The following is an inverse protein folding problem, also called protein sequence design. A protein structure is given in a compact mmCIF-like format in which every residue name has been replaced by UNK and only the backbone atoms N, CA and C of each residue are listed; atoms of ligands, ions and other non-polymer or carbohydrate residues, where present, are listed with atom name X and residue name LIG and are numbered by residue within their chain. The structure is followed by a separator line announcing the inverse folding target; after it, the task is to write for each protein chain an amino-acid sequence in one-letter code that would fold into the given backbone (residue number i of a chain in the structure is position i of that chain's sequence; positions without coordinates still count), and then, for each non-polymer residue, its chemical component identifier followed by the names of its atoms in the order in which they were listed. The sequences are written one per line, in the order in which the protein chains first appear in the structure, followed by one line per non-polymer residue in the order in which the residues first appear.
data_IF_425651320309
#
_entry.id   IF_425651320309
#
_cell.length_a   1.000
_cell.length_b   1.000
_cell.length_c   1.000
_cell.angle_alpha   90.00
_cell.angle_beta   90.00
_cell.angle_gamma   90.00
#
_symmetry.space_group_name_H-M   'P 1'
#
loop_
_entity.id
_entity.type
_entity.pdbx_description
1 polymer ?
#
# COMPACT_ATOMS: atom_id res chain seq x y z
N UNK A 1 -13.11 -10.37 -4.63
CA UNK A 1 -13.30 -10.76 -3.25
C UNK A 1 -14.56 -10.50 -2.06
N UNK A 2 -14.82 -11.54 -1.24
CA UNK A 2 -16.04 -11.37 -0.55
C UNK A 2 -16.21 -10.05 0.33
N UNK A 3 -17.29 -9.41 0.40
CA UNK A 3 -17.51 -8.24 1.49
C UNK A 3 -17.04 -8.63 2.78
N UNK A 4 -17.84 -9.87 3.13
CA UNK A 4 -17.39 -10.69 4.62
C UNK A 4 -15.62 -11.03 4.75
N UNK A 5 -15.30 -11.37 3.81
CA UNK A 5 -13.95 -11.25 3.97
C UNK A 5 -12.74 -9.38 4.55
N UNK A 6 -13.28 -9.06 3.04
CA UNK A 6 -12.98 -7.25 3.92
C UNK A 6 -13.71 -7.27 5.12
N UNK A 7 -14.60 -6.96 5.29
CA UNK A 7 -15.42 -6.43 6.67
C UNK A 7 -14.03 -6.98 7.80
N UNK A 8 -13.81 -8.62 8.09
CA UNK A 8 -13.03 -9.25 8.45
C UNK A 8 -11.43 -8.69 8.73
N UNK A 9 -10.83 -8.57 7.53
CA UNK A 9 -9.30 -8.32 7.13
C UNK A 9 -9.85 -6.99 7.66
N UNK A 10 -10.65 -5.83 7.81
CA UNK A 10 -10.37 -4.92 8.13
C UNK A 10 -10.36 -4.54 9.31
N UNK A 11 -11.04 -5.14 9.96
CA UNK A 11 -11.86 -5.43 11.71
C UNK A 11 -10.04 -6.07 12.10
N UNK A 12 -9.51 -6.97 11.57
CA UNK A 12 -8.32 -7.09 12.00
C UNK A 12 -7.31 -6.27 11.79
N UNK A 13 -7.14 -5.62 11.08
CA UNK A 13 -5.98 -4.67 10.90
C UNK A 13 -6.58 -3.60 11.54
N UNK A 14 -7.49 -3.13 11.77
CA UNK A 14 -7.40 -1.91 13.15
C UNK A 14 -7.40 -2.57 14.24
N UNK A 15 -7.66 -3.67 15.02
CA UNK A 15 -6.94 -4.32 15.98
C UNK A 15 -5.43 -4.02 15.97
N UNK A 16 -4.86 -4.81 14.88
CA UNK A 16 -3.70 -4.56 14.88
C UNK A 16 -2.54 -3.01 14.63
N UNK A 17 -3.40 -2.10 14.26
CA UNK A 17 -3.03 -0.78 14.18
C UNK A 17 -3.14 -0.52 15.57
N UNK A 18 -4.22 -0.59 16.55
CA UNK A 18 -4.15 -0.31 17.60
C UNK A 18 -3.10 -0.98 18.90
N UNK A 19 -3.08 -2.46 18.50
CA UNK A 19 -1.83 -3.16 19.37
C UNK A 19 -0.84 -2.43 19.14
N UNK A 20 -0.46 -1.50 18.11
CA UNK A 20 0.84 -0.98 17.62
C UNK A 20 0.61 0.42 18.30
N UNK A 21 -0.28 1.25 18.80
CA UNK A 21 -0.80 2.38 19.37
C UNK A 21 -1.12 3.30 17.76
N UNK A 22 -0.85 2.83 16.91
CA UNK A 22 -1.57 3.65 15.50
C UNK A 22 -3.08 4.02 15.81
N UNK A 23 -2.72 5.51 15.68
CA UNK A 23 -4.49 6.14 15.55
C UNK A 23 -4.53 7.27 14.36
N UNK A 24 -5.84 6.42 13.80
CA UNK A 24 -6.31 6.36 12.28
C UNK A 24 -7.37 7.75 12.71
N UNK A 25 -7.05 8.87 11.08
CA UNK A 25 -8.36 10.09 11.68
C UNK A 25 -9.73 9.47 11.36
N UNK A 26 -10.51 10.15 12.05
CA UNK A 26 -12.20 9.76 12.29
C UNK A 26 -12.59 9.05 11.08
N UNK A 27 -12.56 9.24 9.84
CA UNK A 27 -13.11 8.72 8.45
C UNK A 27 -13.06 7.34 8.45
N UNK A 28 -11.72 7.37 9.00
CA UNK A 28 -11.73 5.48 8.78
C UNK A 28 -12.25 4.67 9.62
N UNK A 29 -13.57 5.06 10.21
CA UNK A 29 -14.25 4.46 11.16
C UNK A 29 -15.70 4.50 10.65
N UNK A 30 -16.21 5.32 9.96
CA UNK A 30 -17.57 5.69 9.13
C UNK A 30 -17.66 4.63 8.50
N UNK A 31 -19.18 3.87 8.91
CA UNK A 31 -20.01 3.37 8.22
C UNK A 31 -20.62 3.83 6.34
N UNK A 32 -20.93 3.27 6.45
CA UNK A 32 -21.39 3.55 4.49
C UNK A 32 -22.62 4.51 5.01
N UNK A 33 -23.52 4.37 5.85
CA UNK A 33 -24.41 5.09 6.21
C UNK A 33 -23.98 6.75 7.00
N UNK A 34 -22.91 6.52 7.23
CA UNK A 34 -22.35 8.04 8.12
C UNK A 34 -21.78 8.75 6.61
N UNK A 35 -21.15 7.91 5.54
CA UNK A 35 -20.81 8.47 4.37
C UNK A 35 -21.79 9.21 3.98
N UNK A 36 -22.99 8.65 3.59
CA UNK A 36 -23.98 9.28 3.30
C UNK A 36 -24.26 10.28 3.61
N UNK A 37 -23.74 10.90 4.80
CA UNK A 37 -25.06 11.98 5.69
C UNK A 37 -23.96 13.24 5.41
N UNK A 38 -22.55 12.97 4.98
CA UNK A 38 -21.21 14.20 4.61
C UNK A 38 -21.77 15.50 3.60
N UNK A 39 -21.39 16.32 4.30
CA UNK A 39 -21.83 17.77 3.38
C UNK A 39 -20.26 17.29 2.00
N UNK A 40 -20.92 16.57 0.97
CA UNK A 40 -20.00 16.24 -0.07
C UNK A 40 -18.98 17.39 -0.47
N UNK A 41 -19.12 18.45 -0.61
CA UNK A 41 -18.10 19.29 -1.00
C UNK A 41 -17.03 19.63 0.13
N UNK A 42 -17.54 19.38 1.31
CA UNK A 42 -15.84 19.30 2.62
C UNK A 42 -15.45 18.53 2.30
N UNK A 43 -15.65 17.44 1.94
CA UNK A 43 -14.84 15.59 1.47
C UNK A 43 -14.37 15.63 -0.01
N UNK A 44 -14.36 16.23 -0.70
CA UNK A 44 -14.03 16.37 -1.94
C UNK A 44 -12.18 15.70 -2.32
N UNK A 45 -11.54 16.35 -1.37
CA UNK A 45 -9.92 15.77 -1.32
C UNK A 45 -10.03 14.56 -0.86
N UNK A 46 -10.64 13.60 -0.21
CA UNK A 46 -11.03 12.08 0.45
C UNK A 46 -11.29 11.15 -0.80
N UNK A 47 -12.04 11.87 -1.46
CA UNK A 47 -12.90 11.08 -3.14
C UNK A 47 -12.01 11.13 -4.20
N UNK A 48 -11.01 12.48 -4.36
CA UNK A 48 -10.44 12.61 -5.44
C UNK A 48 -9.06 11.99 -5.12
N UNK A 49 -8.28 11.97 -4.40
CA UNK A 49 -7.47 11.80 -4.17
C UNK A 49 -7.24 9.49 -3.41
N UNK A 50 -8.39 9.09 -3.11
CA UNK A 50 -8.36 7.86 -2.79
C UNK A 50 -8.11 7.83 -1.09
N UNK A 51 -8.13 8.96 -0.27
CA UNK A 51 -7.62 8.44 0.73
C UNK A 51 -8.68 7.67 2.10
N UNK A 52 -7.91 6.81 2.77
CA UNK A 52 -8.63 5.26 3.51
C UNK A 52 -8.34 4.30 3.23
N UNK A 53 -9.34 3.16 3.32
CA UNK A 53 -9.17 1.72 3.02
C UNK A 53 -8.84 1.71 1.82
N UNK A 54 -7.76 0.37 1.74
CA UNK A 54 -7.39 -0.73 0.61
C UNK A 54 -7.15 -1.51 0.77
N UNK A 55 -7.94 -2.73 0.20
CA UNK A 55 -7.69 -4.07 0.71
C UNK A 55 -7.66 -4.63 -0.83
N UNK A 56 -6.24 -5.39 -1.11
CA UNK A 56 -6.18 -5.87 -2.72
C UNK A 56 -6.11 -7.58 -2.74
N UNK A 57 -5.93 -8.29 -3.43
CA UNK A 57 -4.77 -9.41 -2.94
C UNK A 57 -4.42 -10.07 -4.59
N UNK A 58 -4.59 -8.62 -5.33
CA UNK A 58 -3.68 -8.30 -6.22
C UNK A 58 -4.35 -9.44 -7.80
N UNK A 59 -5.80 -9.12 -7.67
CA UNK A 59 -5.90 -9.91 -8.95
C UNK A 59 -6.11 -11.66 -8.67
N UNK A 60 -5.15 -12.29 -8.10
CA UNK A 60 -5.57 -13.53 -6.92
C UNK A 60 -7.04 -14.14 -5.92
N UNK A 61 -6.90 -14.66 -5.60
CA UNK A 61 -8.46 -15.42 -5.12
C UNK A 61 -7.58 -16.06 -4.43
N UNK A 62 -6.50 -16.00 -3.66
CA UNK A 62 -5.65 -16.07 -1.91
C UNK A 62 -4.77 -14.91 -1.62
N UNK A 63 -6.04 -13.93 -0.71
CA UNK A 63 -5.12 -13.00 -0.47
C UNK A 63 -4.38 -13.13 1.27
N UNK A 64 -4.22 -14.31 1.67
CA UNK A 64 -3.34 -14.83 2.60
C UNK A 64 -2.02 -14.47 2.07
N UNK A 65 -1.63 -15.41 0.75
CA UNK A 65 -0.49 -15.64 -0.20
C UNK A 65 -0.22 -14.40 -0.28
N UNK A 66 -0.83 -13.47 -0.86
CA UNK A 66 -0.77 -12.39 -2.47
C UNK A 66 -2.07 -11.42 -2.11
N UNK A 67 -1.39 -10.33 -0.90
CA UNK A 67 -2.10 -9.01 -0.82
C UNK A 67 -1.81 -7.86 0.31
N UNK A 68 -2.61 -7.13 0.12
CA UNK A 68 -2.06 -5.77 1.27
C UNK A 68 -2.97 -5.24 1.85
N UNK A 69 -3.15 -4.83 3.03
CA UNK A 69 -4.19 -3.94 3.72
C UNK A 69 -3.50 -2.34 4.19
N UNK A 70 -3.89 -1.67 3.58
CA UNK A 70 -3.51 -0.22 3.43
C UNK A 70 -4.69 0.72 3.93
N UNK A 71 -4.26 1.75 4.49
CA UNK A 71 -5.04 3.23 4.53
C UNK A 71 -3.99 4.65 4.23
N UNK A 72 -4.50 5.24 3.04
CA UNK A 72 -4.05 6.35 2.69
C UNK A 72 -4.20 7.54 3.61
N UNK A 73 -3.46 7.67 4.08
CA UNK A 73 -3.43 8.99 5.09
C UNK A 73 -3.78 10.23 4.45
N UNK A 74 -2.57 10.40 3.64
CA UNK A 74 -2.48 11.96 3.05
C UNK A 74 -2.17 11.37 1.39
N UNK A 75 -2.11 12.20 0.30
CA UNK A 75 -1.96 12.73 -0.30
C UNK A 75 -2.00 13.58 -1.33
N UNK A 76 -1.47 13.46 -2.77
CA UNK A 76 -1.94 15.15 -3.52
C UNK A 76 -2.28 14.45 -4.99
N UNK A 77 -2.71 15.48 -5.69
CA UNK A 77 -2.79 15.24 -7.05
C UNK A 77 -1.87 14.71 -8.12
N UNK A 78 -1.96 13.57 -8.73
CA UNK A 78 -1.33 12.81 -9.57
C UNK A 78 -0.48 14.10 -10.85
N UNK A 79 -1.43 15.24 -11.50
CA UNK A 79 -0.96 16.35 -11.86
C UNK A 79 -0.82 17.63 -11.38
N UNK A 80 -0.84 17.44 -10.33
CA UNK A 80 -0.34 18.49 -9.24
C UNK A 80 -1.43 19.69 -9.13
N UNK A 81 -2.97 19.69 -9.66
CA UNK A 81 -3.65 20.38 -9.00
C UNK A 81 -5.15 19.35 -9.53
N UNK A 82 -5.78 19.94 -8.76
CA UNK A 82 -6.26 21.11 -7.59
C UNK A 82 -5.48 20.87 -6.20
N UNK A 83 -4.80 19.49 -6.24
CA UNK A 83 -3.94 19.23 -5.14
C UNK A 83 -2.85 19.18 -5.14
N UNK A 84 -1.91 20.52 -4.47
CA UNK A 84 -0.95 20.73 -5.20
C UNK A 84 0.22 20.06 -4.19
N UNK A 85 -0.31 19.27 -3.00
CA UNK A 85 0.58 18.65 -1.89
C UNK A 85 1.54 17.63 -3.10
N UNK A 86 2.99 17.79 -2.59
CA UNK A 86 3.86 17.15 -3.45
C UNK A 86 4.07 15.71 -3.05
N UNK A 87 3.72 15.12 -1.57
CA UNK A 87 3.82 14.19 -0.91
C UNK A 87 2.60 13.46 -0.48
N UNK A 88 2.70 12.10 -0.31
CA UNK A 88 1.48 11.53 0.21
C UNK A 88 2.52 10.06 1.45
N UNK A 89 1.56 9.65 2.08
CA UNK A 89 1.67 8.73 3.51
C UNK A 89 0.49 7.58 3.17
N UNK A 90 1.05 6.29 3.82
CA UNK A 90 0.22 4.98 4.05
C UNK A 90 0.80 4.61 4.85
N UNK A 91 -0.42 3.81 6.10
CA UNK A 91 0.34 3.29 6.91
C UNK A 91 -0.53 1.87 6.80
N UNK A 92 0.22 0.39 6.47
CA UNK A 92 0.28 -0.63 5.86
C UNK A 92 0.23 -1.92 6.88
N UNK A 93 -0.76 -2.92 6.97
CA UNK A 93 -0.56 -4.15 7.46
C UNK A 93 -0.24 -5.46 6.64
N UNK A 94 1.01 -5.79 6.62
CA UNK A 94 1.53 -7.10 6.07
C UNK A 94 1.63 -7.77 6.86
N UNK A 95 0.73 -8.82 6.72
CA UNK A 95 0.77 -10.37 7.25
C UNK A 95 1.83 -11.21 7.25
N UNK A 96 2.15 -11.98 7.99
CA UNK A 96 2.95 -13.00 8.14
C UNK A 96 3.00 -13.82 6.68
N UNK A 97 4.13 -14.08 6.03
CA UNK A 97 4.65 -14.66 4.66
C UNK A 97 3.38 -14.01 4.03
N UNK A 98 2.74 -12.31 3.91
CA UNK A 98 1.80 -12.43 2.83
C UNK A 98 2.73 -11.63 1.38
N UNK A 99 2.79 -11.67 0.21
CA UNK A 99 3.52 -11.09 -0.83
C UNK A 99 2.87 -9.88 -1.13
N UNK A 100 3.13 -8.87 -1.20
CA UNK A 100 3.56 -7.92 -2.60
C UNK A 100 4.03 -8.03 -3.36
N UNK A 101 3.53 -8.88 -5.17
CA UNK A 101 4.14 -9.01 -6.06
C UNK A 101 5.37 -7.76 -6.68
N UNK A 102 6.03 -8.00 -7.47
CA UNK A 102 7.23 -7.60 -8.00
C UNK A 102 6.64 -5.86 -8.70
N UNK A 103 6.91 -4.84 -8.43
CA UNK A 103 6.35 -3.99 -9.77
C UNK A 103 7.34 -3.03 -9.44
N UNK A 104 7.40 -1.96 -10.45
CA UNK A 104 7.96 -0.56 -9.95
C UNK A 104 6.60 0.58 -10.17
N UNK A 105 7.42 2.14 -9.92
CA UNK A 105 6.23 2.84 -10.50
C UNK A 105 7.08 4.04 -11.17
N UNK A 106 6.29 4.18 -12.00
CA UNK A 106 6.85 5.18 -12.82
C UNK A 106 6.66 6.49 -12.95
N UNK A 107 6.34 6.54 -11.87
CA UNK A 107 6.67 8.23 -11.14
C UNK A 107 6.77 8.70 -9.26
N UNK A 108 6.47 7.60 -8.61
CA UNK A 108 6.41 7.63 -7.27
C UNK A 108 7.89 7.47 -6.79
N UNK A 109 8.37 7.86 -5.95
CA UNK A 109 9.29 7.48 -5.13
C UNK A 109 8.75 7.48 -3.76
N UNK A 110 9.32 6.40 -3.16
CA UNK A 110 8.49 5.82 -2.12
C UNK A 110 9.85 5.80 -0.76
N UNK A 111 9.61 5.72 0.42
CA UNK A 111 9.93 5.54 1.59
C UNK A 111 9.20 4.42 2.25
N UNK A 112 9.66 2.98 2.28
CA UNK A 112 9.28 1.76 2.91
C UNK A 112 9.46 1.72 3.87
N UNK A 113 8.85 1.39 4.87
CA UNK A 113 9.73 2.04 6.37
C UNK A 113 9.02 0.64 7.09
N UNK A 114 9.57 -0.08 7.96
CA UNK A 114 8.94 -1.02 9.05
C UNK A 114 9.09 -0.29 10.43
N UNK A 115 7.46 -0.19 10.65
CA UNK A 115 7.00 0.81 11.60
C UNK A 115 7.28 0.04 12.63
N UNK A 116 7.13 -1.61 12.78
CA UNK A 116 7.47 -2.29 14.09
C UNK A 116 6.61 -3.41 13.75
N UNK A 117 6.36 -4.51 14.78
CA UNK A 117 6.30 -6.07 14.72
C UNK A 117 7.29 -6.98 14.09
N UNK A 118 7.07 -7.61 13.13
CA UNK A 118 7.88 -8.40 12.68
C UNK A 118 9.28 -8.05 11.81
N UNK A 119 9.80 -8.48 10.93
CA UNK A 119 10.70 -8.72 9.75
C UNK A 119 10.49 -7.91 8.38
N UNK A 120 10.23 -6.98 7.70
CA UNK A 120 10.26 -6.78 6.36
C UNK A 120 11.30 -7.48 5.76
N UNK A 121 11.05 -8.21 4.85
CA UNK A 121 11.91 -8.37 3.68
C UNK A 121 11.22 -7.72 2.40
N UNK A 122 12.51 -7.15 1.39
CA UNK A 122 12.51 -6.39 0.03
C UNK A 122 13.27 -6.62 -0.69
N UNK A 123 12.34 -7.41 -1.91
CA UNK A 123 13.51 -7.73 -2.93
C UNK A 123 13.58 -6.36 -4.27
N UNK A 124 14.50 -6.88 -4.80
CA UNK A 124 14.80 -5.91 -5.16
C UNK A 124 15.70 -5.63 -6.79
N UNK A 125 14.92 -5.17 -7.59
CA UNK A 125 15.90 -5.48 -9.01
C UNK A 125 15.49 -3.91 -9.76
N UNK A 126 16.32 -3.75 -10.54
CA UNK A 126 16.54 -3.04 -12.02
C UNK A 126 15.25 -3.24 -12.95
N UNK A 127 14.77 -2.47 -13.32
CA UNK A 127 14.21 -2.70 -14.67
C UNK A 127 15.18 -2.43 -15.98
N UNK A 128 15.05 -3.17 -16.93
CA UNK A 128 15.93 -3.20 -18.63
C UNK A 128 14.97 -2.33 -19.08
N UNK A 129 15.28 -2.52 -20.56
CA UNK A 129 14.35 -1.86 -21.41
C UNK A 129 13.18 -2.26 -21.96
N UNK A 130 13.35 -3.15 -21.45
CA UNK A 130 11.70 -4.13 -22.30
C UNK A 130 10.87 -4.38 -20.81
N UNK A 131 11.19 -3.61 -19.52
CA UNK A 131 10.56 -3.79 -18.40
C UNK A 131 10.76 -4.81 -17.71
N UNK A 132 11.85 -6.05 -18.06
CA UNK A 132 11.85 -6.85 -16.98
C UNK A 132 13.11 -6.81 -16.00
N UNK A 133 12.71 -7.34 -15.27
CA UNK A 133 14.28 -7.96 -14.28
C UNK A 133 15.75 -7.49 -14.58
N UNK A 134 16.37 -6.72 -14.86
CA UNK A 134 17.90 -6.79 -15.25
C UNK A 134 18.70 -7.56 -14.26
N UNK A 135 19.71 -8.29 -14.86
CA UNK A 135 21.11 -8.53 -14.10
C UNK A 135 22.05 -7.66 -13.53
N UNK A 136 21.95 -6.08 -13.33
CA UNK A 136 22.60 -4.72 -12.88
C UNK A 136 22.54 -4.86 -11.56
N UNK A 137 23.19 -4.44 -11.19
CA UNK A 137 23.54 -4.35 -9.51
C UNK A 137 22.47 -3.13 -9.06
N UNK A 138 21.59 -3.12 -8.24
CA UNK A 138 20.97 -2.49 -7.63
C UNK A 138 21.79 -1.53 -6.33
N UNK A 139 21.23 0.36 -6.51
CA UNK A 139 22.00 0.86 -5.89
C UNK A 139 20.75 1.77 -5.32
N UNK A 140 20.39 1.50 -3.77
CA UNK A 140 19.50 2.17 -2.36
C UNK A 140 20.18 2.54 -1.60
N UNK A 141 19.31 3.63 -0.60
CA UNK A 141 19.52 4.19 0.65
C UNK A 141 18.49 3.80 1.42
N UNK A 142 19.12 2.90 2.49
CA UNK A 142 18.64 2.63 3.78
C UNK A 142 18.99 3.15 4.81
N UNK A 143 18.21 3.87 5.52
CA UNK A 143 18.16 5.27 6.59
C UNK A 143 19.25 5.89 6.17
N UNK A 144 19.62 7.02 5.14
CA UNK A 144 20.66 7.60 4.65
C UNK A 144 21.99 6.65 4.49
N UNK A 145 22.25 5.54 4.80
CA UNK A 145 23.41 4.82 3.96
C UNK A 145 23.46 4.51 2.62
N UNK A 146 23.98 4.87 1.59
CA UNK A 146 24.28 4.75 0.36
C UNK A 146 24.61 3.14 0.10
N UNK A 147 24.07 2.01 -0.19
CA UNK A 147 24.74 0.99 -0.33
C UNK A 147 24.34 0.11 -1.76
N UNK A 148 25.34 -0.35 -2.02
CA UNK A 148 25.00 -1.15 -3.99
C UNK A 148 25.27 -2.96 -3.20
N UNK A 149 24.09 -3.52 -4.11
CA UNK A 149 23.87 -5.10 -4.04
C UNK A 149 23.85 -5.08 -5.38
N UNK A 150 23.80 -6.80 -5.65
CA UNK A 150 23.49 -7.46 -7.05
C UNK A 150 22.18 -7.77 -7.09
N UNK A 151 21.92 -7.72 -7.67
CA UNK A 151 20.27 -7.98 -8.96
C UNK A 151 19.75 -9.15 -7.95
N UNK A 152 18.10 -8.82 -7.48
CA UNK A 152 17.40 -9.83 -6.80
C UNK A 152 17.73 -9.96 -5.38
N UNK A 153 18.95 -9.07 -4.72
CA UNK A 153 19.20 -8.71 -3.56
C UNK A 153 17.74 -8.99 -2.78
N UNK A 154 17.90 -9.69 -1.31
CA UNK A 154 16.37 -9.99 -0.44
C UNK A 154 17.05 -8.94 0.88
N UNK A 155 16.78 -7.57 1.21
CA UNK A 155 17.02 -6.85 2.16
C UNK A 155 16.10 -7.34 3.18
N UNK A 156 16.60 -7.24 4.66
CA UNK A 156 15.91 -7.23 5.67
C UNK A 156 15.34 -5.62 6.04
N UNK A 157 14.50 -5.13 6.57
CA UNK A 157 14.16 -4.27 7.21
C UNK A 157 13.72 -5.03 8.96
N UNK A 158 14.23 -4.68 9.99
CA UNK A 158 13.88 -4.68 11.04
C UNK A 158 13.18 -3.45 11.53
N UNK A 159 12.72 -3.50 12.54
CA UNK A 159 11.54 -2.11 13.37
C UNK A 159 12.39 -1.41 13.62
N UNK A 160 12.20 0.00 12.34
CA UNK A 160 12.67 1.39 12.84
C UNK A 160 13.82 1.65 11.51
N UNK A 161 13.76 0.39 10.54
CA UNK A 161 14.71 0.79 9.49
C UNK A 161 13.96 0.93 8.06
N UNK A 162 13.63 1.59 7.41
CA UNK A 162 13.30 2.04 6.20
C UNK A 162 14.49 2.43 4.95
N UNK A 163 13.87 1.88 3.70
CA UNK A 163 14.98 1.97 2.25
C UNK A 163 13.57 3.05 1.47
N UNK A 164 14.67 3.75 0.74
CA UNK A 164 14.07 4.79 -0.58
C UNK A 164 14.47 3.83 -1.55
N UNK A 165 13.03 3.69 -2.47
CA UNK A 165 13.24 3.23 -3.65
C UNK A 165 12.55 4.46 -4.49
N UNK A 166 13.47 4.51 -5.59
CA UNK A 166 13.42 5.31 -6.95
C UNK A 166 12.38 4.76 -7.86
N UNK A 167 11.95 5.85 -8.73
CA UNK A 167 11.04 4.98 -10.05
C UNK A 167 11.82 4.27 -10.48
N UNK A 168 11.24 3.33 -11.32
CA UNK A 168 11.79 2.32 -12.33
C UNK A 168 12.30 1.21 -11.28
N UNK A 169 12.29 1.47 -10.24
CA UNK A 169 13.18 0.35 -9.26
C UNK A 169 12.62 -0.54 -8.95
N UNK A 170 12.74 -2.06 -9.56
CA UNK A 170 11.52 -3.03 -9.10
C UNK A 170 11.56 -3.76 -7.76
N UNK A 171 10.87 -4.02 -7.24
CA UNK A 171 10.68 -4.08 -5.65
C UNK A 171 9.17 -5.32 -5.38
N UNK A 172 9.51 -6.68 -4.53
CA UNK A 172 8.40 -6.92 -4.13
C UNK A 172 8.87 -7.08 -2.54
N UNK A 173 7.99 -7.13 -1.52
CA UNK A 173 7.91 -7.14 -0.38
C UNK A 173 7.58 -8.14 0.68
N UNK A 174 7.71 -8.94 1.32
CA UNK A 174 6.69 -9.52 2.54
C UNK A 174 7.49 -9.59 3.86
N UNK A 175 6.22 -9.87 5.11
CA UNK A 175 6.85 -10.34 6.67
C UNK A 175 7.58 -11.44 6.64
N UNK A 176 8.38 -11.50 6.78
CA UNK A 176 9.47 -12.85 7.16
C UNK A 176 8.74 -14.16 7.58
N UNK A 177 8.94 -14.82 6.80
CA UNK A 177 7.59 -16.09 7.26
C UNK A 177 8.11 -16.75 8.98
N UNK A 178 6.80 -16.69 10.29
CA UNK A 178 7.11 -17.18 11.29
C UNK A 178 7.61 -15.75 12.14
N UNK A 179 8.09 -14.55 11.61
CA UNK A 179 8.17 -13.88 12.61
C UNK A 179 7.16 -12.64 13.01
N UNK A 180 5.45 -12.84 12.60
CA UNK A 180 4.34 -12.33 12.44
C UNK A 180 4.01 -11.23 11.40
N UNK A 181 3.35 -10.30 11.61
CA UNK A 181 2.63 -9.09 11.04
C UNK A 181 3.50 -8.32 11.25
N UNK A 182 3.65 -7.66 10.28
CA UNK A 182 4.79 -6.23 10.49
C UNK A 182 3.73 -4.88 9.44
N UNK A 183 4.07 -3.96 10.51
CA UNK A 183 3.05 -2.60 9.91
C UNK A 183 4.36 -1.95 9.36
N UNK A 184 3.78 -1.41 8.58
CA UNK A 184 4.70 -1.14 6.98
C UNK A 184 4.12 0.62 6.74
N UNK A 185 4.48 1.64 7.39
CA UNK A 185 4.96 2.94 6.42
C UNK A 185 5.28 3.01 5.86
N UNK A 186 4.65 3.62 4.68
CA UNK A 186 4.80 4.12 3.30
C UNK A 186 4.75 5.85 3.41
N UNK A 187 6.20 6.63 3.02
CA UNK A 187 6.56 8.03 2.72
C UNK A 187 6.64 8.21 1.66
N UNK A 188 6.32 8.79 0.77
CA UNK A 188 6.28 8.96 -0.94
C UNK A 188 5.74 10.50 -1.22
N UNK A 189 6.28 10.76 -2.45
CA UNK A 189 5.52 11.47 -3.32
C UNK A 189 4.37 11.12 -3.58
N UNK A 190 3.49 11.78 -4.38
CA UNK A 190 1.82 12.07 -4.57
C UNK A 190 2.38 10.09 -4.98
N UNK A 191 0.96 9.52 -4.64
CA UNK A 191 0.23 7.75 -4.57
C UNK A 191 -0.88 8.22 -6.27
N UNK A 192 -0.74 7.68 -7.33
CA UNK A 192 -1.83 7.55 -8.41
C UNK A 192 -1.52 5.27 -8.83
N UNK A 193 -2.55 5.00 -7.98
CA UNK A 193 -2.68 3.23 -7.62
C UNK A 193 -3.66 3.26 -9.29
N UNK A 194 -4.26 3.74 -9.98
CA UNK A 194 -4.60 3.54 -11.15
C UNK A 194 -3.78 3.94 -12.54
N UNK A 195 -2.50 4.13 -12.47
CA UNK A 195 -1.24 4.54 -13.51
C UNK A 195 -0.18 4.37 -13.27
N UNK A 196 0.28 4.40 -11.70
CA UNK A 196 1.43 4.70 -11.24
C UNK A 196 2.11 3.56 -11.20
N UNK A 197 1.45 2.34 -11.41
CA UNK A 197 1.76 0.93 -10.76
C UNK A 197 1.84 -0.12 -12.15
N UNK A 198 3.54 -0.41 -12.22
CA UNK A 198 4.01 -1.29 -13.15
C UNK A 198 4.24 -2.54 -12.86
N UNK A 199 3.12 -3.64 -12.69
CA UNK A 199 3.54 -5.51 -12.47
C UNK A 199 4.30 -5.93 -13.14
N UNK A 200 5.54 -6.73 -12.74
CA UNK A 200 6.31 -7.58 -13.65
C UNK A 200 5.40 -8.60 -14.35
N UNK A 201 4.23 -9.18 -13.57
CA UNK A 201 3.22 -10.10 -13.78
C UNK A 201 1.93 -9.07 -14.33
N UNK A 202 0.97 -9.28 -15.24
CA UNK A 202 0.09 -8.55 -15.48
C UNK A 202 -0.82 -9.08 -14.15
N UNK A 203 -1.46 -8.17 -14.13
CA UNK A 203 -2.60 -8.26 -12.76
C UNK A 203 -3.51 -7.58 -12.50
N UNK A 204 -4.44 -7.53 -11.72
CA UNK A 204 -5.45 -6.19 -11.66
C UNK A 204 -4.67 -5.09 -10.16
N UNK A 205 -5.36 -4.30 -10.26
CA UNK A 205 -4.01 -4.05 -8.83
C UNK A 205 -5.50 -3.58 -7.77
N UNK A 206 -6.91 -3.48 -8.11
CA UNK A 206 -7.92 -4.01 -7.37
C UNK A 206 -8.48 -5.37 -7.67
N UNK A 207 -9.20 -5.64 -6.47
CA UNK A 207 -10.44 -6.99 -7.29
C UNK A 207 -11.56 -5.75 -6.94
N UNK A 208 -12.84 -7.27 -7.91
CA UNK A 208 -13.98 -7.01 -7.50
C UNK A 208 -14.50 -7.56 -6.09
N UNK A 209 -15.90 -7.07 -5.80
CA UNK A 209 -16.72 -7.25 -4.57
C UNK A 209 -17.28 -8.30 -4.82
N UNK A 210 -17.37 -9.22 -4.26
CA UNK A 210 -18.83 -10.37 -3.82
C UNK A 210 -19.46 -9.70 -2.79
N UNK A 211 -20.80 -9.24 -2.92
CA UNK A 211 -21.23 -8.35 -1.71
C UNK A 211 -21.96 -9.51 -1.00
N UNK A 212 -21.52 -10.27 -0.80
CA UNK A 212 -22.22 -11.64 -0.13
C UNK A 212 -22.51 -10.75 1.86
N UNK A 213 -22.43 -9.61 2.40
CA UNK A 213 -23.11 -9.34 3.31
C UNK A 213 -23.22 -7.12 3.30
N UNK A 214 -23.23 -7.01 4.68
CA UNK A 214 -23.53 -5.58 4.41
C UNK A 214 -21.96 -4.82 4.52
N UNK A 215 -21.30 -4.04 3.60
CA UNK A 215 -20.09 -3.33 4.20
C UNK A 215 -20.63 -2.40 5.22
N UNK A 216 -19.44 -2.71 6.27
CA UNK A 216 -18.97 -2.25 7.31
C UNK A 216 -18.56 -0.88 7.67
N UNK A 217 -17.38 -0.70 6.55
CA UNK A 217 -16.30 0.24 5.97
C UNK A 217 -16.51 0.71 4.64
N UNK A 218 -16.31 1.44 3.90
CA UNK A 218 -15.94 2.34 2.99
C UNK A 218 -14.77 1.41 2.46
N UNK A 219 -13.98 1.31 1.09
CA UNK A 219 -12.98 1.47 0.33
C UNK A 219 -12.73 2.59 -0.14
N UNK A 220 -11.30 3.17 -0.76
CA UNK A 220 -11.07 4.16 -1.32
C UNK A 220 -11.32 4.32 -2.88
N UNK A 221 -11.79 3.35 -3.34
CA UNK A 221 -11.78 2.73 -4.88
C UNK A 221 -13.10 2.72 -4.83
N UNK A 222 -14.17 2.88 -3.78
CA UNK A 222 -15.18 2.95 -3.89
C UNK A 222 -16.47 4.22 -3.47
N UNK A 223 -15.42 5.49 -3.15
CA UNK A 223 -16.43 6.40 -2.98
C UNK A 223 -17.65 7.18 -3.81
N UNK A 224 -17.53 6.61 -5.40
CA UNK A 224 -18.38 7.47 -6.28
C UNK A 224 -20.14 7.35 -5.77
N UNK A 225 -20.19 6.08 -5.21
CA UNK A 225 -21.72 6.19 -5.02
C UNK A 225 -22.27 7.01 -3.41
N UNK A 226 -21.38 7.78 -2.83
CA UNK A 226 -21.05 8.66 -1.65
C UNK A 226 -21.17 10.30 -2.34
N UNK A 227 -20.76 10.97 -3.35
CA UNK A 227 -20.68 11.65 -3.14
C UNK A 227 -21.55 12.58 -4.31
#
# INVERSE_FOLDING_TARGET
MKRSAINDILGHTRQFFSQHDVHLPPFASFSPAQWQQLDTAAWEEVFDLKLGWDVTAFGRNNFAAHGLTLFTLRNGSAKGMPYVKCYAEKIMHVRDAQVTPMHFHWRKREDIINRGGGNLIVELWNADSNEQTADSDVTVVIDGCRQKHTAGTQLRLSPGESICLPPGLYHSFWAETGFGDVLVGEVSSVNDDDHDNHFLQPLDRYNLIDEDEPAQLVLCNEYRQFR
#
